data_IF_505267474159
#
_entry.id   IF_505267474159
#
_cell.length_a   1.000
_cell.length_b   1.000
_cell.length_c   1.000
_cell.angle_alpha   90.00
_cell.angle_beta   90.00
_cell.angle_gamma   90.00
#
_symmetry.space_group_name_H-M   'P 1'
#
loop_
_entity.id
_entity.type
_entity.pdbx_description
1 polymer ?
#
# COMPACT_ATOMS: atom_id res chain seq x y z
N UNK A 1 -46.35 53.58 -45.94
CA UNK A 1 -47.07 53.37 -44.67
C UNK A 1 -46.52 52.14 -43.85
N UNK A 2 -46.50 52.29 -42.74
CA UNK A 2 -46.29 51.03 -41.67
C UNK A 2 -47.04 50.19 -41.38
N UNK A 3 -47.17 48.88 -41.31
CA UNK A 3 -47.72 47.91 -40.07
C UNK A 3 -46.92 46.78 -39.58
N UNK A 4 -46.47 46.42 -38.20
CA UNK A 4 -45.77 45.09 -37.85
C UNK A 4 -46.95 43.81 -38.15
N UNK A 5 -46.55 42.72 -38.09
CA UNK A 5 -46.89 41.52 -37.15
C UNK A 5 -45.69 40.55 -36.84
N UNK A 6 -45.43 40.18 -35.79
CA UNK A 6 -44.32 39.45 -35.12
C UNK A 6 -44.41 37.93 -34.82
N UNK A 7 -42.96 37.54 -34.78
CA UNK A 7 -42.46 36.35 -34.65
C UNK A 7 -42.85 34.70 -34.80
N UNK A 8 -42.10 34.10 -35.18
CA UNK A 8 -41.55 32.95 -34.96
C UNK A 8 -40.09 32.42 -35.06
N UNK A 9 -39.23 32.66 -33.76
CA UNK A 9 -37.82 31.77 -34.27
C UNK A 9 -37.97 30.33 -33.90
N UNK A 10 -37.36 29.91 -34.27
CA UNK A 10 -37.16 28.23 -34.23
C UNK A 10 -35.79 28.23 -33.42
N UNK A 11 -36.00 28.29 -32.15
CA UNK A 11 -34.56 28.29 -31.07
C UNK A 11 -34.44 26.80 -31.38
N UNK A 12 -33.48 26.20 -31.96
CA UNK A 12 -32.59 24.87 -31.79
C UNK A 12 -32.08 24.83 -30.38
N UNK A 13 -32.71 23.38 -29.65
CA UNK A 13 -31.79 23.36 -28.25
C UNK A 13 -30.42 23.04 -28.21
N UNK A 14 -29.99 23.85 -27.26
CA UNK A 14 -28.56 24.23 -27.51
C UNK A 14 -27.77 22.53 -27.48
N UNK A 15 -26.92 22.36 -27.81
CA UNK A 15 -25.97 21.01 -27.14
C UNK A 15 -25.04 21.42 -25.87
N UNK A 16 -25.57 21.19 -24.90
CA UNK A 16 -25.05 20.77 -23.28
C UNK A 16 -23.70 20.29 -24.04
N UNK A 17 -22.42 21.08 -24.00
CA UNK A 17 -21.31 20.65 -24.05
C UNK A 17 -21.07 19.64 -22.77
N UNK A 18 -21.12 18.43 -23.14
CA UNK A 18 -20.36 17.72 -21.98
C UNK A 18 -18.97 18.04 -21.77
N UNK A 19 -18.55 18.70 -20.57
CA UNK A 19 -17.66 18.88 -19.82
C UNK A 19 -16.88 17.87 -19.32
N UNK A 20 -15.62 17.71 -20.06
CA UNK A 20 -14.77 16.48 -20.29
C UNK A 20 -14.44 15.86 -19.48
N UNK A 21 -15.21 14.45 -18.86
CA UNK A 21 -14.98 13.84 -18.02
C UNK A 21 -13.44 13.77 -16.98
N UNK A 22 -12.66 14.50 -17.16
CA UNK A 22 -10.94 14.79 -16.93
C UNK A 22 -11.13 15.94 -15.97
N UNK A 23 -12.00 16.93 -15.82
CA UNK A 23 -12.42 17.54 -14.49
C UNK A 23 -12.69 16.75 -13.30
N UNK A 24 -13.88 16.37 -13.41
CA UNK A 24 -13.83 15.25 -12.21
C UNK A 24 -12.92 14.44 -11.62
N UNK A 25 -12.13 14.19 -12.27
CA UNK A 25 -11.01 13.14 -12.26
C UNK A 25 -9.92 13.67 -11.22
N UNK A 26 -9.73 14.65 -11.86
CA UNK A 26 -8.93 15.85 -10.88
C UNK A 26 -9.01 16.33 -9.71
N UNK A 27 -10.82 16.66 -9.54
CA UNK A 27 -11.09 17.05 -8.10
C UNK A 27 -11.48 15.70 -7.39
N UNK A 28 -11.64 14.81 -7.75
CA UNK A 28 -11.45 13.33 -6.93
C UNK A 28 -9.91 13.47 -6.70
N UNK A 29 -8.96 13.20 -7.50
CA UNK A 29 -7.28 13.12 -7.05
C UNK A 29 -6.96 14.17 -5.83
N UNK A 30 -7.79 15.40 -6.24
CA UNK A 30 -7.10 16.28 -4.83
C UNK A 30 -7.94 16.52 -3.61
N UNK A 31 -9.47 16.18 -4.10
CA UNK A 31 -10.25 15.63 -2.43
C UNK A 31 -9.58 14.48 -1.70
N UNK A 32 -9.25 13.26 -2.70
CA UNK A 32 -8.45 11.97 -1.88
C UNK A 32 -7.69 12.23 -1.10
N UNK A 33 -6.32 12.96 -2.06
CA UNK A 33 -5.52 13.72 -1.08
C UNK A 33 -5.37 14.49 0.44
N UNK A 34 -6.21 15.21 -0.01
CA UNK A 34 -6.33 16.02 1.22
C UNK A 34 -6.91 15.52 2.61
N UNK A 35 -8.13 14.37 1.73
CA UNK A 35 -8.36 13.36 3.20
C UNK A 35 -7.29 12.23 4.14
N UNK A 36 -6.32 11.90 2.51
CA UNK A 36 -5.25 10.92 3.28
C UNK A 36 -4.35 11.86 4.10
N UNK A 37 -4.04 12.89 3.68
CA UNK A 37 -2.94 13.66 4.53
C UNK A 37 -3.81 14.31 5.87
N UNK A 38 -5.21 14.34 6.08
CA UNK A 38 -6.05 14.43 7.03
C UNK A 38 -6.05 13.14 8.73
N UNK A 39 -5.81 12.26 7.52
CA UNK A 39 -6.15 11.27 8.24
C UNK A 39 -5.32 10.72 9.68
N UNK A 40 -5.87 10.89 10.70
CA UNK A 40 -5.03 9.61 12.10
C UNK A 40 -3.83 8.90 11.52
N UNK A 41 -3.13 8.97 12.76
CA UNK A 41 -1.83 7.45 12.05
C UNK A 41 -2.75 6.69 13.40
N UNK A 42 -3.48 5.32 12.63
CA UNK A 42 -3.77 4.10 13.11
C UNK A 42 -2.36 3.39 13.29
N UNK A 43 -2.47 2.67 14.83
CA UNK A 43 -1.52 1.79 15.22
C UNK A 43 -2.29 0.58 15.46
N UNK A 44 -1.58 -0.54 14.56
CA UNK A 44 -2.34 -1.72 14.24
C UNK A 44 -1.07 -2.90 15.15
N UNK A 45 -1.79 -4.07 16.11
CA UNK A 45 -0.70 -4.92 16.64
C UNK A 45 0.15 -5.56 15.27
N UNK A 46 1.43 -5.15 15.71
CA UNK A 46 2.70 -5.29 14.90
C UNK A 46 2.53 -7.17 15.08
N UNK A 47 2.63 -7.65 13.78
CA UNK A 47 2.87 -8.74 13.47
C UNK A 47 4.03 -9.46 13.24
N UNK A 48 4.46 -10.72 13.44
CA UNK A 48 5.74 -11.66 13.00
C UNK A 48 5.81 -11.66 11.44
N UNK A 49 6.90 -11.38 11.13
CA UNK A 49 6.72 -11.69 9.19
C UNK A 49 6.38 -13.35 8.94
N UNK A 50 6.02 -13.34 8.43
CA UNK A 50 5.46 -15.09 8.45
C UNK A 50 6.13 -16.14 7.70
N UNK A 51 7.34 -15.21 7.35
CA UNK A 51 8.26 -16.32 6.72
C UNK A 51 8.94 -16.77 7.75
N UNK A 52 9.76 -15.77 8.78
CA UNK A 52 9.99 -16.35 9.82
C UNK A 52 10.11 -17.21 10.89
N UNK A 53 11.14 -18.50 11.46
CA UNK A 53 10.10 -19.66 12.13
C UNK A 53 9.33 -19.65 13.66
N UNK A 54 9.62 -17.76 13.94
CA UNK A 54 9.08 -18.27 15.04
C UNK A 54 7.62 -17.27 15.20
N UNK A 55 6.96 -17.35 13.79
CA UNK A 55 5.87 -16.69 13.17
C UNK A 55 4.31 -17.65 13.50
N UNK A 56 4.71 -18.82 13.55
CA UNK A 56 3.70 -20.14 14.20
C UNK A 56 3.92 -20.27 16.00
N UNK A 57 4.92 -19.27 16.76
CA UNK A 57 5.27 -19.83 18.20
C UNK A 57 3.88 -18.58 18.83
N UNK A 58 3.40 -19.55 19.74
CA UNK A 58 2.40 -18.53 20.66
C UNK A 58 3.24 -17.64 22.07
N UNK A 59 4.08 -17.92 22.15
CA UNK A 59 5.21 -17.25 22.95
C UNK A 59 5.76 -16.16 21.90
N UNK A 60 5.95 -15.98 21.18
CA UNK A 60 6.70 -14.63 20.43
C UNK A 60 5.83 -13.67 19.96
N UNK A 61 6.51 -12.55 20.02
CA UNK A 61 6.25 -11.19 19.37
C UNK A 61 7.14 -10.87 19.17
N UNK A 62 6.87 -9.47 18.45
CA UNK A 62 7.60 -8.24 17.86
C UNK A 62 7.83 -7.39 19.13
N UNK A 63 9.12 -7.40 19.40
CA UNK A 63 8.86 -6.67 20.84
C UNK A 63 9.38 -4.84 20.52
N UNK A 64 8.06 -4.12 21.20
CA UNK A 64 7.53 -2.32 21.12
C UNK A 64 7.08 -2.36 19.34
N UNK A 65 8.05 -1.27 19.13
CA UNK A 65 7.62 -0.88 17.91
C UNK A 65 8.82 -1.33 16.81
N UNK A 66 10.07 -2.41 17.39
CA UNK A 66 11.55 -2.10 16.40
C UNK A 66 10.58 -3.35 15.36
N UNK A 67 9.76 -3.12 14.52
CA UNK A 67 9.89 -3.30 13.04
C UNK A 67 9.30 -2.41 11.95
N UNK A 68 10.45 -3.03 10.73
CA UNK A 68 10.12 -2.12 9.70
C UNK A 68 10.60 -2.49 8.44
N UNK A 69 9.83 -2.34 7.48
CA UNK A 69 9.28 -2.34 6.17
C UNK A 69 10.26 -1.33 5.43
N UNK A 70 11.75 -1.59 4.56
CA UNK A 70 11.96 -1.25 3.77
C UNK A 70 12.33 -1.07 2.41
N UNK A 71 12.09 0.16 1.85
CA UNK A 71 12.51 -0.11 0.28
C UNK A 71 13.20 0.69 -0.59
N UNK A 72 13.80 0.13 -1.77
CA UNK A 72 14.64 1.02 -2.60
C UNK A 72 14.72 0.24 -4.08
N UNK A 73 14.07 1.79 -5.03
CA UNK A 73 14.55 1.35 -6.49
C UNK A 73 14.95 2.63 -7.09
N UNK A 74 16.07 1.77 -8.04
CA UNK A 74 16.83 2.33 -8.72
C UNK A 74 16.89 1.91 -10.26
N UNK A 75 15.94 2.93 -10.92
CA UNK A 75 15.79 2.28 -12.49
C UNK A 75 17.21 2.09 -13.08
N UNK A 76 18.05 3.32 -13.14
CA UNK A 76 19.34 2.74 -14.40
C UNK A 76 20.27 1.68 -13.66
N UNK A 77 20.12 1.72 -12.65
CA UNK A 77 20.59 0.26 -11.74
C UNK A 77 19.93 -0.96 -11.79
N UNK A 78 18.93 -1.04 -12.54
CA UNK A 78 17.81 -2.49 -12.24
C UNK A 78 17.91 -2.44 -10.89
N UNK A 79 17.97 -1.67 -9.97
CA UNK A 79 17.54 -2.27 -8.17
C UNK A 79 16.34 -1.76 -8.09
N UNK A 80 15.59 -3.06 -7.33
CA UNK A 80 14.11 -2.45 -6.68
C UNK A 80 13.92 -4.03 -5.73
N UNK A 81 14.42 -3.59 -4.57
CA UNK A 81 15.23 -4.46 -3.18
C UNK A 81 14.02 -3.90 -2.16
N UNK A 82 14.33 -4.91 -1.18
CA UNK A 82 13.28 -4.74 -0.12
C UNK A 82 14.17 -5.35 1.24
N UNK A 83 14.06 -4.82 2.38
CA UNK A 83 14.83 -5.32 3.35
C UNK A 83 13.62 -5.19 4.71
N UNK A 84 13.20 -6.05 5.31
CA UNK A 84 12.34 -5.98 6.39
C UNK A 84 13.53 -6.43 7.39
N UNK A 85 12.85 -5.76 8.47
CA UNK A 85 13.84 -6.08 10.01
C UNK A 85 12.99 -5.87 11.15
N UNK A 86 12.80 -6.91 11.80
CA UNK A 86 12.44 -7.01 13.46
C UNK A 86 13.56 -7.58 14.31
N UNK A 87 12.79 -6.50 15.84
CA UNK A 87 13.22 -7.05 16.81
C UNK A 87 12.16 -8.31 17.50
N UNK A 88 12.37 -9.50 17.64
CA UNK A 88 11.61 -10.19 18.07
C UNK A 88 12.19 -10.84 19.92
N UNK A 89 10.87 -11.27 20.62
CA UNK A 89 10.97 -11.61 21.74
C UNK A 89 10.50 -12.68 21.78
N UNK A 90 10.95 -14.02 22.90
CA UNK A 90 10.49 -14.99 22.80
C UNK A 90 10.92 -15.54 24.26
N UNK A 91 9.94 -15.44 25.15
CA UNK A 91 10.08 -15.88 26.76
C UNK A 91 11.83 -15.59 27.39
N UNK A 92 12.01 -14.43 27.27
CA UNK A 92 12.82 -13.23 27.65
C UNK A 92 14.07 -13.75 27.22
N UNK A 93 13.93 -14.55 25.74
CA UNK A 93 15.11 -14.32 24.79
C UNK A 93 14.54 -13.06 23.77
N UNK A 94 15.99 -12.86 22.94
CA UNK A 94 15.44 -12.14 21.92
C UNK A 94 16.57 -12.30 21.14
N UNK A 95 16.27 -11.98 19.80
CA UNK A 95 16.36 -11.97 18.61
C UNK A 95 16.07 -10.97 17.38
N UNK A 96 17.29 -10.60 16.32
CA UNK A 96 16.86 -10.10 15.09
C UNK A 96 16.18 -10.56 13.89
N UNK A 97 15.26 -10.32 13.41
CA UNK A 97 14.89 -11.36 12.36
C UNK A 97 15.23 -10.13 11.16
N UNK A 98 15.44 -10.37 10.18
CA UNK A 98 16.02 -9.92 8.74
C UNK A 98 15.47 -10.67 7.55
N UNK A 99 14.90 -10.14 6.14
CA UNK A 99 14.73 -10.91 5.48
C UNK A 99 14.89 -9.62 4.15
N UNK A 100 15.41 -9.71 3.08
CA UNK A 100 15.35 -8.94 2.15
C UNK A 100 15.89 -9.51 0.61
N UNK A 101 15.67 -8.84 -0.48
CA UNK A 101 15.73 -9.35 -1.90
C UNK A 101 15.15 -8.46 -2.50
N UNK A 102 14.50 -9.21 -4.17
CA UNK A 102 14.37 -8.44 -4.93
C UNK A 102 12.34 -8.31 -5.05
N UNK A 103 12.28 -6.97 -4.91
CA UNK A 103 10.34 -7.18 -4.83
C UNK A 103 9.51 -7.84 -5.55
N UNK A 104 8.77 -8.38 -4.97
CA UNK A 104 7.90 -9.77 -6.24
C UNK A 104 8.75 -10.93 -5.56
N UNK A 105 9.62 -11.05 -4.86
CA UNK A 105 10.50 -12.29 -4.84
C UNK A 105 10.83 -12.58 -3.30
N UNK A 106 10.63 -13.88 -2.64
CA UNK A 106 10.76 -14.21 -1.20
C UNK A 106 11.86 -13.72 -1.05
N UNK A 107 12.96 -13.72 -1.61
CA UNK A 107 14.38 -13.42 -0.96
C UNK A 107 15.26 -14.20 0.00
N UNK A 108 16.27 -13.59 0.90
CA UNK A 108 17.27 -14.41 1.70
C UNK A 108 16.55 -13.92 3.24
N UNK A 109 17.02 -14.63 4.13
CA UNK A 109 16.54 -14.72 5.51
C UNK A 109 17.69 -14.84 6.40
N UNK A 110 17.29 -13.55 7.41
CA UNK A 110 18.58 -14.51 8.54
C UNK A 110 17.60 -13.96 10.19
N UNK A 111 17.76 -15.35 11.23
CA UNK A 111 17.20 -15.00 12.30
C UNK A 111 18.40 -15.23 12.85
N UNK A 112 18.85 -14.04 14.08
CA UNK A 112 20.23 -14.05 15.03
C UNK A 112 19.93 -14.01 16.39
N UNK A 113 20.04 -14.66 16.57
CA UNK A 113 19.66 -14.66 18.40
C UNK A 113 20.73 -14.06 18.88
N UNK A 114 20.47 -12.74 20.21
CA UNK A 114 20.88 -11.99 20.99
C UNK A 114 21.05 -12.45 22.12
N UNK A 115 22.65 -11.81 22.68
CA UNK A 115 22.34 -12.16 24.42
C UNK A 115 22.22 -11.54 25.19
N UNK A 116 21.45 -10.28 24.71
CA UNK A 116 20.34 -9.60 25.58
C UNK A 116 19.68 -8.46 24.72
N UNK A 117 18.40 -7.76 25.46
CA UNK A 117 18.25 -6.85 25.00
C UNK A 117 18.32 -5.63 24.16
N UNK A 118 19.80 -5.30 25.20
CA UNK A 118 20.24 -4.20 24.61
C UNK A 118 20.94 -4.54 23.33
N UNK A 119 21.90 -5.80 23.03
CA UNK A 119 22.42 -6.45 22.04
C UNK A 119 21.70 -6.31 21.00
N UNK A 120 19.85 -6.63 21.36
CA UNK A 120 18.96 -6.71 20.00
C UNK A 120 18.86 -5.62 19.38
N UNK A 121 18.63 -4.92 20.66
CA UNK A 121 18.35 -2.92 19.92
C UNK A 121 19.48 -2.50 19.28
N UNK A 122 20.73 -2.60 19.81
CA UNK A 122 21.82 -2.06 19.22
C UNK A 122 21.66 -2.72 17.49
N UNK A 123 21.84 -3.78 17.57
CA UNK A 123 21.89 -4.46 15.88
C UNK A 123 21.01 -3.80 15.07
N UNK A 124 19.26 -3.99 15.78
CA UNK A 124 18.27 -3.71 15.24
C UNK A 124 18.83 -1.99 14.38
N UNK A 125 18.88 -1.13 15.42
CA UNK A 125 19.40 0.28 15.33
C UNK A 125 20.70 0.21 14.45
N UNK A 126 21.34 -0.37 14.30
CA UNK A 126 22.79 -0.52 13.76
C UNK A 126 22.54 -0.59 12.46
N UNK A 127 21.29 -1.80 11.95
CA UNK A 127 21.48 -2.30 10.99
C UNK A 127 20.22 -1.28 9.87
N UNK A 128 19.42 -0.70 10.91
CA UNK A 128 18.43 0.59 10.13
C UNK A 128 19.18 2.09 9.97
N UNK A 129 20.09 1.97 10.49
CA UNK A 129 21.28 3.67 10.51
C UNK A 129 21.87 3.00 9.34
N UNK A 130 22.71 1.65 8.82
CA UNK A 130 23.61 1.76 7.80
C UNK A 130 22.52 1.69 6.80
N UNK A 131 21.38 0.87 6.50
CA UNK A 131 20.53 0.99 5.23
C UNK A 131 19.93 2.10 4.98
N UNK A 132 19.63 3.15 5.59
CA UNK A 132 18.73 4.23 5.94
C UNK A 132 19.25 5.32 5.43
N UNK A 133 20.55 5.58 6.64
CA UNK A 133 21.31 6.47 7.47
C UNK A 133 20.42 7.52 7.77
N UNK A 134 19.17 7.06 8.74
CA UNK A 134 18.47 7.59 9.44
C UNK A 134 18.76 7.06 11.28
N UNK A 135 18.50 7.73 12.32
CA UNK A 135 18.49 7.31 13.40
C UNK A 135 16.88 6.52 13.95
N UNK A 136 17.09 5.62 14.31
CA UNK A 136 15.58 4.72 14.73
C UNK A 136 14.97 5.35 15.76
N UNK A 137 15.67 6.14 16.93
CA UNK A 137 14.90 6.96 18.01
C UNK A 137 14.15 8.42 17.00
N UNK A 138 14.61 8.70 16.20
CA UNK A 138 13.57 9.95 14.71
C UNK A 138 13.04 9.30 14.15
N UNK A 139 13.01 8.37 13.32
CA UNK A 139 11.95 7.99 12.57
C UNK A 139 10.78 8.39 12.42
N UNK A 140 10.29 9.47 12.81
CA UNK A 140 9.24 10.10 12.47
C UNK A 140 9.63 11.18 11.20
N UNK A 141 10.33 11.71 12.08
CA UNK A 141 11.52 12.75 10.72
C UNK A 141 12.09 11.98 10.09
N UNK A 142 11.96 11.12 9.54
CA UNK A 142 12.87 10.15 8.34
C UNK A 142 12.93 11.05 6.80
N UNK A 143 14.46 11.38 6.81
CA UNK A 143 14.64 11.77 5.60
C UNK A 143 15.29 11.18 4.56
N UNK A 144 14.50 10.22 3.31
CA UNK A 144 15.22 9.74 2.54
C UNK A 144 16.78 10.17 1.55
N UNK A 145 17.67 9.58 1.66
CA UNK A 145 18.87 9.69 1.06
C UNK A 145 19.30 9.20 0.01
N UNK A 146 19.91 9.52 -1.21
CA UNK A 146 20.02 9.28 -2.31
C UNK A 146 20.69 7.47 -2.22
N UNK A 147 20.69 6.98 -2.97
CA UNK A 147 21.03 5.52 -2.95
C UNK A 147 21.01 5.12 -1.70
N UNK A 148 19.97 4.82 -0.62
CA UNK A 148 19.69 4.59 0.07
C UNK A 148 17.89 3.57 0.48
N UNK A 149 17.51 3.21 1.37
CA UNK A 149 16.00 2.26 1.26
C UNK A 149 15.47 3.53 2.24
N UNK A 150 14.39 4.04 1.68
CA UNK A 150 13.24 4.54 2.70
C UNK A 150 12.63 3.92 3.45
N UNK A 151 12.01 3.92 4.36
CA UNK A 151 11.28 3.34 5.18
C UNK A 151 9.56 3.15 4.90
N UNK A 152 9.06 2.41 4.09
CA UNK A 152 7.34 2.37 4.17
C UNK A 152 6.99 1.47 5.47
N UNK A 153 5.82 2.84 5.42
CA UNK A 153 4.91 2.60 6.17
C UNK A 153 3.99 1.50 6.02
N UNK A 154 3.86 0.52 6.58
CA UNK A 154 3.13 -0.97 6.24
C UNK A 154 2.41 -0.85 7.15
N UNK A 155 0.77 -0.94 7.19
CA UNK A 155 -0.28 -1.23 8.54
C UNK A 155 0.24 -2.85 8.79
N UNK A 156 0.32 -3.39 9.70
CA UNK A 156 1.16 -4.58 10.71
C UNK A 156 -0.52 -5.07 10.31
N UNK A 157 -0.74 -6.34 9.85
CA UNK A 157 -1.45 -7.52 9.89
C UNK A 157 -3.26 -7.55 9.73
N UNK A 158 -3.77 -7.29 8.75
CA UNK A 158 -5.07 -8.17 8.23
C UNK A 158 -4.73 -9.46 7.71
N UNK A 159 -3.44 -9.78 7.02
CA UNK A 159 -3.50 -10.81 6.38
C UNK A 159 -3.68 -12.11 6.94
N UNK A 160 -3.33 -12.29 8.32
CA UNK A 160 -3.14 -13.63 9.45
C UNK A 160 -4.42 -14.21 9.38
N UNK A 161 -5.28 -13.10 9.99
CA UNK A 161 -7.01 -13.23 10.26
C UNK A 161 -7.48 -13.88 9.15
N UNK A 162 -7.44 -12.58 8.02
CA UNK A 162 -8.10 -12.95 6.74
C UNK A 162 -8.11 -14.74 6.31
N UNK A 163 -6.81 -14.98 6.23
CA UNK A 163 -6.35 -15.93 5.98
C UNK A 163 -7.21 -17.02 7.08
N UNK A 164 -7.11 -16.83 8.16
CA UNK A 164 -7.60 -17.87 9.50
C UNK A 164 -8.74 -17.85 8.82
N UNK A 165 -9.81 -16.61 8.82
CA UNK A 165 -11.28 -16.73 8.36
C UNK A 165 -11.65 -17.23 7.36
N UNK A 166 -10.30 -17.53 6.23
CA UNK A 166 -10.79 -18.37 4.86
C UNK A 166 -10.81 -19.83 4.87
N UNK A 167 -10.04 -19.98 5.69
CA UNK A 167 -9.49 -21.50 5.73
C UNK A 167 -10.90 -22.53 6.29
N UNK A 168 -12.07 -21.87 6.33
CA UNK A 168 -13.36 -22.85 7.34
C UNK A 168 -13.58 -23.52 5.79
N UNK A 169 -13.60 -23.45 4.71
CA UNK A 169 -14.27 -23.75 3.02
C UNK A 169 -13.45 -24.67 2.54
N UNK A 170 -12.33 -25.58 3.14
CA UNK A 170 -11.84 -26.63 2.56
C UNK A 170 -11.56 -27.55 3.42
N UNK A 171 -12.74 -28.43 3.44
CA UNK A 171 -12.72 -30.17 3.83
C UNK A 171 -11.80 -30.57 5.36
N UNK A 172 -12.39 -31.16 6.47
CA UNK A 172 -11.61 -32.37 7.14
C UNK A 172 -11.27 -31.82 8.30
N UNK A 173 -11.88 -31.77 9.80
CA UNK A 173 -11.08 -32.42 10.59
C UNK A 173 -10.26 -31.91 11.10
N UNK A 174 -11.01 -30.69 12.16
CA UNK A 174 -10.26 -30.01 13.11
C UNK A 174 -11.03 -28.89 13.76
N UNK A 175 -11.17 -29.13 15.15
CA UNK A 175 -12.14 -27.78 15.95
C UNK A 175 -11.49 -26.83 15.19
N UNK A 176 -13.12 -25.73 14.83
CA UNK A 176 -13.30 -24.47 14.54
C UNK A 176 -13.78 -24.17 15.47
N UNK A 177 -13.17 -23.20 16.32
CA UNK A 177 -14.41 -22.07 16.94
C UNK A 177 -15.31 -21.73 16.44
N UNK A 178 -16.83 -22.33 16.08
CA UNK A 178 -18.07 -21.70 15.65
C UNK A 178 -18.25 -20.36 16.09
N UNK A 179 -17.84 -18.74 16.16
CA UNK A 179 -18.31 -17.68 15.86
C UNK A 179 -20.27 -18.00 16.17
N UNK A 180 -20.64 -18.23 16.79
CA UNK A 180 -22.23 -17.69 16.44
C UNK A 180 -22.99 -16.70 15.81
N UNK A 181 -22.32 -16.78 14.59
CA UNK A 181 -23.22 -16.05 13.41
C UNK A 181 -24.60 -15.68 13.34
N UNK A 182 -25.55 -15.42 13.64
CA UNK A 182 -26.59 -15.26 13.10
C UNK A 182 -26.99 -15.47 11.96
N UNK A 183 -28.08 -16.60 11.07
CA UNK A 183 -27.66 -16.62 9.69
C UNK A 183 -28.32 -15.17 9.04
N UNK A 184 -27.40 -15.19 7.50
CA UNK A 184 -28.19 -14.05 7.02
C UNK A 184 -29.14 -13.66 7.03
N UNK A 185 -29.78 -12.41 6.75
CA UNK A 185 -31.21 -12.25 6.57
C UNK A 185 -32.09 -11.86 5.63
N UNK A 186 -30.53 -11.62 4.88
CA UNK A 186 -30.36 -10.81 3.08
C UNK A 186 -30.85 -11.45 2.20
N UNK A 187 -31.31 -11.03 1.06
CA UNK A 187 -31.88 -11.77 0.35
C UNK A 187 -30.50 -12.63 -0.83
N UNK A 188 -30.87 -13.56 -1.37
CA UNK A 188 -29.90 -13.96 -2.37
C UNK A 188 -28.90 -13.26 -3.42
N UNK A 189 -29.93 -12.23 -3.68
CA UNK A 189 -29.30 -11.48 -4.82
C UNK A 189 -28.33 -10.47 -4.06
N UNK A 190 -28.48 -10.21 -2.77
CA UNK A 190 -27.68 -9.11 -2.07
C UNK A 190 -27.14 -9.65 -1.19
N UNK A 191 -26.80 -11.23 -0.76
CA UNK A 191 -25.49 -11.35 -0.81
C UNK A 191 -24.77 -11.84 -1.72
N UNK A 192 -24.87 -12.24 -3.03
CA UNK A 192 -24.21 -12.28 -3.93
C UNK A 192 -23.64 -11.01 -4.45
N UNK A 193 -23.77 -10.01 -4.37
CA UNK A 193 -23.69 -8.79 -5.04
C UNK A 193 -22.81 -8.42 -3.77
N UNK A 194 -23.14 -8.57 -2.40
CA UNK A 194 -22.20 -8.13 -1.00
C UNK A 194 -20.63 -9.19 -1.52
N UNK A 195 -21.07 -10.23 -1.70
CA UNK A 195 -20.03 -10.98 -1.67
C UNK A 195 -18.98 -11.15 -3.22
N UNK A 196 -19.36 -10.34 -4.22
CA UNK A 196 -18.65 -9.89 -5.09
C UNK A 196 -18.14 -8.52 -5.30
N UNK A 197 -18.78 -7.40 -4.27
CA UNK A 197 -18.36 -6.09 -4.11
C UNK A 197 -16.89 -6.42 -3.17
N UNK A 198 -17.13 -7.58 -2.26
CA UNK A 198 -16.03 -7.52 -1.25
C UNK A 198 -15.16 -8.77 -1.54
N UNK A 199 -14.99 -9.39 -2.32
CA UNK A 199 -13.78 -10.43 -3.32
C UNK A 199 -12.85 -9.92 -2.97
N UNK A 200 -11.97 -10.56 -2.33
CA UNK A 200 -10.72 -10.46 -2.02
C UNK A 200 -9.79 -11.03 -3.37
N UNK A 201 -10.40 -11.92 -3.86
CA UNK A 201 -9.62 -12.76 -5.14
C UNK A 201 -9.45 -11.64 -6.43
N UNK A 202 -11.04 -11.25 -6.64
CA UNK A 202 -10.92 -9.82 -7.83
C UNK A 202 -9.86 -8.95 -7.39
N UNK A 203 -9.94 -8.29 -5.95
CA UNK A 203 -8.76 -7.28 -5.85
C UNK A 203 -7.40 -7.85 -5.78
N UNK A 204 -6.94 -9.27 -5.68
CA UNK A 204 -5.89 -9.66 -5.80
C UNK A 204 -5.72 -9.98 -7.37
N UNK A 205 -6.21 -9.63 -8.15
CA UNK A 205 -6.34 -9.95 -9.73
C UNK A 205 -6.17 -8.50 -10.05
N UNK A 206 -6.59 -7.44 -9.65
CA UNK A 206 -6.93 -6.09 -10.03
C UNK A 206 -5.32 -6.00 -9.90
N UNK A 207 -4.98 -5.84 -8.69
CA UNK A 207 -3.45 -4.64 -8.19
C UNK A 207 -2.52 -5.99 -8.81
N UNK A 208 -2.74 -7.50 -9.09
CA UNK A 208 -1.41 -8.04 -10.12
C UNK A 208 -1.52 -7.36 -11.39
N UNK A 209 -2.56 -6.90 -11.96
CA UNK A 209 -2.73 -6.22 -12.92
C UNK A 209 -2.06 -5.31 -13.28
N UNK A 210 -2.34 -4.03 -12.38
CA UNK A 210 -1.17 -3.15 -11.80
C UNK A 210 -0.20 -2.73 -11.74
N UNK A 211 0.74 -4.22 -11.59
CA UNK A 211 2.25 -4.39 -11.15
C UNK A 211 2.70 -4.07 -9.70
N UNK A 212 1.30 -4.53 -9.17
CA UNK A 212 1.94 -4.27 -7.53
C UNK A 212 2.02 -5.47 -6.78
N UNK A 213 3.07 -5.50 -5.53
CA UNK A 213 3.62 -6.98 -5.15
C UNK A 213 2.26 -7.14 -4.42
N UNK A 214 1.87 -8.38 -4.44
CA UNK A 214 0.19 -8.13 -3.88
C UNK A 214 0.84 -9.10 -2.37
N UNK A 215 2.14 -9.85 -2.80
CA UNK A 215 2.82 -11.21 -2.03
C UNK A 215 3.61 -10.40 -0.34
N UNK A 216 3.54 -8.94 -0.64
CA UNK A 216 4.47 -8.33 0.32
C UNK A 216 3.01 -7.32 0.88
N UNK A 217 2.10 -7.24 -0.22
CA UNK A 217 1.02 -6.18 0.51
C UNK A 217 -0.06 -6.83 -0.01
N UNK A 218 -0.26 -7.75 1.29
CA UNK A 218 -1.82 -8.42 1.55
C UNK A 218 -2.99 -7.17 1.28
N UNK A 219 -3.69 -6.61 0.75
CA UNK A 219 -4.93 -5.83 0.69
C UNK A 219 -4.73 -5.04 1.76
N UNK A 220 -4.52 -3.58 1.77
CA UNK A 220 -5.11 -2.79 3.59
C UNK A 220 -3.19 -2.59 3.81
N UNK A 221 -2.31 -2.61 3.11
CA UNK A 221 -1.41 -2.68 4.23
C UNK A 221 -0.44 -1.21 3.90
N UNK A 222 -0.77 -0.56 3.10
CA UNK A 222 -0.28 0.53 2.88
C UNK A 222 -0.92 1.58 3.73
N UNK A 223 -0.41 2.73 4.43
CA UNK A 223 -0.35 3.46 5.45
C UNK A 223 -1.26 4.64 4.74
N UNK A 224 -2.45 5.15 4.88
CA UNK A 224 -2.75 6.33 4.18
C UNK A 224 -2.15 7.47 3.68
N UNK A 225 -0.64 7.60 4.63
CA UNK A 225 0.43 8.45 4.67
C UNK A 225 1.23 8.47 3.78
N UNK A 226 1.42 6.47 3.54
CA UNK A 226 2.46 6.14 2.71
C UNK A 226 1.65 6.26 0.96
N UNK A 227 0.31 6.27 1.13
CA UNK A 227 -0.14 6.30 -0.05
C UNK A 227 -0.40 8.10 -0.68
N UNK A 228 -0.36 9.03 0.31
CA UNK A 228 -0.86 10.70 0.08
C UNK A 228 1.38 10.83 -0.42
N UNK A 229 2.33 10.01 0.17
CA UNK A 229 3.36 10.44 -0.53
C UNK A 229 3.75 9.84 -1.74
N UNK A 230 3.15 9.00 -2.49
CA UNK A 230 2.87 7.79 -3.55
C UNK A 230 2.11 9.18 -4.56
N UNK A 231 1.07 9.93 -4.19
CA UNK A 231 0.83 10.88 -4.73
C UNK A 231 1.27 12.36 -5.00
N UNK A 232 1.64 12.82 -3.97
CA UNK A 232 3.17 13.99 -3.48
C UNK A 232 4.16 13.82 -5.22
N UNK A 233 4.52 12.30 -4.99
CA UNK A 233 5.74 11.84 -5.98
C UNK A 233 4.92 11.99 -7.21
N UNK A 234 3.75 11.70 -7.42
CA UNK A 234 3.28 11.56 -8.89
C UNK A 234 3.28 13.37 -9.35
N UNK A 235 2.38 14.03 -8.30
CA UNK A 235 2.55 15.46 -8.32
C UNK A 235 3.97 16.12 -8.77
N UNK A 236 4.73 15.79 -8.78
CA UNK A 236 6.47 16.12 -8.97
C UNK A 236 6.67 15.50 -10.02
N UNK A 237 6.12 14.51 -10.54
CA UNK A 237 6.61 13.22 -11.80
C UNK A 237 5.53 14.75 -13.23
N UNK A 238 4.71 14.84 -12.65
CA UNK A 238 3.64 15.61 -13.60
C UNK A 238 4.43 17.41 -14.52
N UNK A 239 4.74 17.59 -12.95
CA UNK A 239 5.31 19.13 -12.82
C UNK A 239 6.73 18.72 -14.18
N UNK A 240 7.44 18.21 -13.72
CA UNK A 240 8.21 18.12 -15.19
C UNK A 240 7.87 17.49 -16.41
N UNK A 241 6.70 16.65 -16.08
CA UNK A 241 6.53 15.82 -17.75
C UNK A 241 5.84 17.18 -18.53
N UNK A 242 5.88 18.56 -17.63
CA UNK A 242 5.01 19.73 -17.96
C UNK A 242 5.90 20.78 -18.49
N UNK A 243 7.14 20.50 -17.98
CA UNK A 243 8.57 21.48 -18.79
C UNK A 243 9.04 21.10 -19.81
N UNK A 244 9.03 22.07 -20.94
CA UNK A 244 9.86 21.73 -22.53
C UNK A 244 11.41 22.39 -22.43
N UNK A 245 12.57 21.52 -22.52
CA UNK A 245 12.44 20.34 -22.91
C UNK A 245 12.35 19.12 -21.86
N UNK A 246 11.54 18.20 -21.45
CA UNK A 246 11.79 17.34 -20.11
C UNK A 246 13.28 17.05 -20.01
N UNK A 247 14.07 16.61 -18.90
CA UNK A 247 14.63 16.05 -18.59
C UNK A 247 14.56 14.71 -18.13
N UNK A 248 15.14 13.32 -18.98
CA UNK A 248 14.74 12.29 -18.96
C UNK A 248 15.17 11.37 -17.97
N UNK A 249 16.41 12.26 -17.66
CA UNK A 249 17.23 11.91 -16.35
C UNK A 249 16.76 11.95 -14.95
N UNK A 250 15.85 13.50 -15.22
CA UNK A 250 15.03 13.93 -13.60
C UNK A 250 13.85 12.87 -13.55
N UNK A 251 12.77 12.50 -15.06
CA UNK A 251 11.94 11.68 -14.81
C UNK A 251 12.24 10.32 -14.55
N UNK A 252 13.81 9.84 -14.39
CA UNK A 252 14.01 8.32 -14.48
C UNK A 252 14.36 8.62 -12.87
N UNK A 253 14.82 9.36 -12.01
CA UNK A 253 14.86 9.85 -10.72
C UNK A 253 13.77 9.77 -9.97
N UNK A 254 12.86 10.47 -9.98
CA UNK A 254 11.33 10.51 -10.02
C UNK A 254 10.87 9.41 -10.23
N UNK A 255 10.58 9.26 -11.33
CA UNK A 255 9.98 7.29 -10.95
C UNK A 255 10.59 6.73 -10.09
N UNK A 256 11.99 6.53 -10.02
CA UNK A 256 12.62 5.54 -9.03
C UNK A 256 12.16 5.69 -7.83
N UNK A 257 12.11 6.93 -7.57
CA UNK A 257 11.61 7.66 -6.03
C UNK A 257 9.95 7.46 -5.76
N UNK A 258 9.28 7.49 -7.02
CA UNK A 258 7.79 6.87 -7.25
C UNK A 258 7.77 4.79 -6.81
N UNK A 259 8.29 4.39 -7.48
CA UNK A 259 8.57 2.91 -7.18
C UNK A 259 9.08 3.01 -5.86
N UNK A 260 10.00 3.71 -5.46
CA UNK A 260 10.72 3.50 -3.76
C UNK A 260 9.29 3.52 -2.60
N UNK A 261 8.19 4.54 -2.98
CA UNK A 261 7.54 5.02 -1.68
C UNK A 261 6.13 3.84 -1.85
N UNK A 262 6.41 3.87 -3.24
CA UNK A 262 5.10 2.43 -3.89
C UNK A 262 5.93 1.72 -4.31
N UNK A 263 5.90 0.06 -3.70
CA UNK A 263 6.42 -1.04 -4.06
C UNK A 263 5.66 -1.52 -4.79
N UNK A 264 6.07 -2.09 -6.25
CA UNK A 264 5.99 -2.43 -7.16
C UNK A 264 6.81 -4.04 -7.70
N UNK A 265 6.35 -4.96 -8.65
CA UNK A 265 6.93 -6.09 -9.07
C UNK A 265 7.27 -6.02 -10.31
N UNK A 266 7.96 -5.76 -10.81
CA UNK A 266 8.50 -5.66 -12.47
C UNK A 266 9.37 -7.29 -12.89
N UNK A 267 9.39 -8.39 -12.03
CA UNK A 267 10.17 -9.53 -12.01
C UNK A 267 11.33 -9.32 -12.06
N UNK A 268 12.11 -9.57 -13.16
CA UNK A 268 13.24 -9.29 -13.38
C UNK A 268 13.93 -8.41 -14.04
N UNK A 269 12.74 -7.45 -14.67
CA UNK A 269 12.68 -6.90 -15.42
C UNK A 269 13.33 -5.26 -15.09
N UNK A 270 13.87 -4.53 -15.87
CA UNK A 270 13.93 -2.78 -15.28
C UNK A 270 12.50 -2.60 -14.92
N UNK A 271 12.57 -1.56 -14.29
CA UNK A 271 11.07 -1.00 -13.72
C UNK A 271 11.14 0.15 -14.76
N UNK A 272 9.90 0.54 -15.47
CA UNK A 272 9.99 0.93 -16.54
C UNK A 272 10.19 2.80 -16.19
N UNK A 273 10.50 3.52 -16.21
CA UNK A 273 10.14 5.38 -16.59
C UNK A 273 9.20 5.77 -16.73
N UNK A 274 8.26 6.67 -15.85
CA UNK A 274 6.91 7.20 -15.93
C UNK A 274 7.69 8.23 -16.63
N UNK A 275 7.06 8.52 -17.99
CA UNK A 275 7.68 9.76 -19.18
C UNK A 275 6.86 9.98 -20.28
N UNK A 276 5.43 9.31 -19.73
CA UNK A 276 4.54 9.35 -20.89
C UNK A 276 3.33 10.07 -19.47
N UNK A 277 2.22 11.37 -20.21
CA UNK A 277 1.22 11.34 -20.03
C UNK A 277 0.02 10.25 -19.21
N UNK A 278 0.03 9.02 -20.48
CA UNK A 278 -0.45 8.01 -19.97
C UNK A 278 -0.13 7.06 -18.90
N UNK A 279 1.07 7.14 -18.61
CA UNK A 279 1.63 6.02 -18.05
C UNK A 279 1.18 6.59 -16.77
N UNK A 280 1.58 8.29 -16.55
CA UNK A 280 1.33 8.83 -15.10
C UNK A 280 -0.25 8.66 -14.48
N UNK A 281 -0.82 8.69 -15.39
CA UNK A 281 -2.10 8.62 -15.15
C UNK A 281 -2.87 7.29 -15.01
N UNK A 282 -2.15 5.96 -15.37
CA UNK A 282 -2.15 4.99 -15.09
C UNK A 282 -1.81 4.53 -13.71
N UNK A 283 -0.67 5.30 -13.58
CA UNK A 283 0.23 5.45 -11.91
C UNK A 283 -1.51 6.16 -11.12
N UNK A 284 -1.81 7.38 -11.45
CA UNK A 284 -3.00 7.99 -10.38
C UNK A 284 -4.16 7.30 -10.17
N UNK A 285 -4.77 6.98 -11.37
CA UNK A 285 -5.46 5.80 -11.26
C UNK A 285 -5.27 4.78 -10.24
N UNK A 286 -4.33 3.98 -10.15
CA UNK A 286 -3.75 3.32 -9.59
C UNK A 286 -3.96 3.51 -7.51
N UNK A 287 -3.50 4.64 -7.77
CA UNK A 287 -3.35 5.56 -6.28
C UNK A 287 -4.98 5.54 -5.58
N UNK A 288 -5.49 6.07 -6.83
CA UNK A 288 -7.11 6.24 -6.16
C UNK A 288 -8.03 4.85 -5.87
N UNK A 289 -7.43 3.82 -6.25
CA UNK A 289 -7.52 2.20 -6.14
C UNK A 289 -7.52 1.63 -4.72
N UNK A 290 -5.82 2.03 -4.79
CA UNK A 290 -5.57 1.46 -3.19
C UNK A 290 -5.99 2.33 -2.44
N UNK A 291 -6.11 3.93 -2.48
CA UNK A 291 -6.92 4.48 -1.28
C UNK A 291 -8.73 3.74 -1.02
N UNK A 292 -9.34 3.65 -1.97
CA UNK A 292 -10.35 3.15 -2.04
C UNK A 292 -10.65 1.72 -0.97
N UNK A 293 -9.55 0.86 -1.34
CA UNK A 293 -9.08 -0.40 -1.04
C UNK A 293 -9.22 -0.58 0.81
N UNK A 294 -7.95 0.90 0.96
CA UNK A 294 -8.03 0.69 2.44
C UNK A 294 -9.39 1.60 2.86
N UNK A 295 -9.86 2.33 2.66
CA UNK A 295 -10.94 2.57 3.36
C UNK A 295 -12.09 1.47 3.71
N UNK A 296 -11.97 0.56 2.62
CA UNK A 296 -13.16 -0.63 2.26
C UNK A 296 -12.82 -1.60 3.37
N UNK A 297 -10.92 -1.98 3.60
CA UNK A 297 -10.82 -2.51 4.57
C UNK A 297 -10.75 -1.92 6.12
N UNK A 298 -10.59 -0.69 6.56
CA UNK A 298 -11.15 -0.24 7.70
C UNK A 298 -12.43 -0.47 8.01
N UNK A 299 -13.62 -0.79 6.90
CA UNK A 299 -14.41 -0.83 7.30
C UNK A 299 -15.16 -1.94 7.90
N UNK A 300 -14.17 -3.17 7.18
CA UNK A 300 -14.29 -4.51 7.27
C UNK A 300 -13.89 -4.59 8.82
N UNK A 301 -12.71 -4.08 8.94
CA UNK A 301 -12.09 -3.86 10.24
C UNK A 301 -12.60 -3.82 11.72
N UNK A 302 -13.67 -3.28 11.11
CA UNK A 302 -14.17 -2.08 12.03
C UNK A 302 -15.77 -3.09 13.08
N UNK A 303 -15.91 -3.61 12.15
CA UNK A 303 -16.92 -4.66 12.66
C UNK A 303 -16.80 -5.94 13.63
N UNK A 304 -15.02 -6.25 13.00
CA UNK A 304 -14.70 -7.43 14.04
C UNK A 304 -14.27 -6.43 15.63
N UNK A 305 -14.83 -5.52 15.54
CA UNK A 305 -14.13 -4.94 16.86
C UNK A 305 -15.90 -4.66 17.80
N UNK A 306 -16.69 -4.92 16.96
CA UNK A 306 -17.82 -4.45 17.56
C UNK A 306 -18.16 -5.90 17.95
N UNK A 307 -18.26 -6.84 17.37
CA UNK A 307 -18.36 -8.23 17.71
C UNK A 307 -17.51 -8.87 18.82
N UNK A 308 -16.64 -8.35 19.26
CA UNK A 308 -16.09 -8.86 20.59
C UNK A 308 -16.49 -8.16 22.22
#
# INVERSE_FOLDING_TARGET
MASKHRASSSKQPGSREKKPKWEDKDDTWSSTLEALKTAPKEKHPITIDGLCPLSTALDARVYEDYDCTLNQTNISANNNKFYIIQLLERAGTYSVWSRWGRVGEVGQSKLMPCASLEAAKKDFEKKFREKTKNSWATRENFIAQPGKYTLIEVQPGAGQEMEAVLKVDAVDGGKVCKQRVLPCTLDRATQDLVSLIFSNDMFQDAMKTMNIDVKKMPLGKLSKQQIARGFEALEELEAVLREQPHQATRLEELSSRFYTIVPHNFGRARPPPINSPDLLRAKKDMLLVLADIEVAQSLQAQKVKEEE
#
